data_IF_227887150768
#
_entry.id   IF_227887150768
#
_cell.length_a   1.000
_cell.length_b   1.000
_cell.length_c   1.000
_cell.angle_alpha   90.00
_cell.angle_beta   90.00
_cell.angle_gamma   90.00
#
_symmetry.space_group_name_H-M   'P 1'
#
loop_
_entity.id
_entity.type
_entity.pdbx_description
1 polymer ?
#
# COMPACT_ATOMS: atom_id res chain seq x y z
N UNK A 1 6.42 -1.02 0.82
CA UNK A 1 7.01 0.25 0.21
C UNK A 1 5.80 1.39 0.06
N UNK A 2 5.09 1.40 -0.58
CA UNK A 2 3.64 2.40 -1.10
C UNK A 2 3.53 3.06 0.50
N UNK A 3 2.87 2.44 1.32
CA UNK A 3 2.74 2.87 2.91
C UNK A 3 3.79 3.57 3.20
N UNK A 4 5.15 2.51 3.60
CA UNK A 4 6.33 3.47 4.22
C UNK A 4 6.69 4.70 3.37
N UNK A 5 6.71 4.93 2.25
CA UNK A 5 6.71 5.90 1.48
C UNK A 5 6.23 7.03 1.41
N UNK A 6 4.89 6.80 1.98
CA UNK A 6 3.84 7.63 2.09
C UNK A 6 3.21 7.64 0.78
N UNK A 7 3.26 6.95 -0.14
CA UNK A 7 2.67 7.04 -1.36
C UNK A 7 3.36 7.52 -2.68
N UNK A 8 4.60 7.88 -2.33
CA UNK A 8 5.78 8.31 -3.11
C UNK A 8 5.64 7.09 -4.17
N UNK A 9 6.26 6.30 -3.71
CA UNK A 9 6.27 4.66 -4.48
C UNK A 9 4.63 4.02 -4.25
N UNK A 10 4.11 3.58 -6.02
CA UNK A 10 3.12 2.66 -5.91
C UNK A 10 3.58 1.45 -6.21
N UNK A 11 2.89 0.78 -5.18
CA UNK A 11 2.26 -0.81 -5.29
C UNK A 11 1.83 -1.22 -6.91
N UNK A 12 2.27 -1.50 -7.71
CA UNK A 12 1.89 -1.92 -8.70
C UNK A 12 0.98 -3.29 -9.27
N UNK A 13 -0.15 -3.34 -9.53
CA UNK A 13 -1.11 -4.11 -10.18
C UNK A 13 -0.15 -5.08 -11.25
N UNK A 14 0.01 -6.31 -11.38
CA UNK A 14 0.59 -6.95 -12.60
C UNK A 14 -0.43 -8.51 -12.36
N UNK A 15 -0.12 -8.88 -13.97
CA UNK A 15 -1.00 -10.15 -13.99
C UNK A 15 0.03 -10.49 -15.14
N UNK A 16 0.32 -12.31 -14.90
CA UNK A 16 0.68 -12.84 -15.71
C UNK A 16 -0.48 -13.48 -16.54
N UNK A 17 -0.78 -13.51 -18.22
CA UNK A 17 -1.40 -14.04 -18.93
C UNK A 17 -0.57 -15.77 -19.62
N UNK A 18 -1.40 -16.60 -20.00
CA UNK A 18 -0.60 -17.78 -20.64
C UNK A 18 -0.27 -17.46 -21.95
N UNK A 19 0.18 -18.30 -22.66
CA UNK A 19 0.92 -18.16 -23.60
C UNK A 19 0.54 -19.52 -24.75
N UNK A 20 0.58 -19.28 -25.76
CA UNK A 20 0.67 -20.91 -26.19
C UNK A 20 2.01 -21.92 -26.33
N UNK A 21 3.37 -21.35 -25.31
CA UNK A 21 4.16 -21.84 -25.48
C UNK A 21 4.73 -21.48 -23.40
N UNK A 22 5.36 -22.93 -23.26
CA UNK A 22 5.56 -22.69 -21.62
C UNK A 22 6.87 -22.03 -21.36
N UNK A 23 6.04 -21.74 -20.22
CA UNK A 23 6.60 -20.06 -19.65
C UNK A 23 7.21 -20.37 -18.19
N UNK A 24 8.45 -20.22 -17.33
CA UNK A 24 8.83 -20.51 -16.10
C UNK A 24 9.53 -19.11 -15.94
N UNK A 25 9.22 -18.68 -14.59
CA UNK A 25 9.84 -17.50 -14.06
C UNK A 25 9.96 -17.87 -12.20
N UNK A 26 10.89 -17.39 -11.65
CA UNK A 26 11.55 -16.98 -10.43
C UNK A 26 11.34 -16.02 -9.77
N UNK A 27 10.28 -16.05 -8.68
CA UNK A 27 10.13 -14.68 -8.00
C UNK A 27 10.75 -15.26 -6.69
N UNK A 28 10.94 -13.53 -6.17
CA UNK A 28 11.93 -13.52 -4.42
C UNK A 28 10.79 -12.37 -3.98
N UNK A 29 10.63 -12.23 -2.86
CA UNK A 29 9.57 -11.09 -2.26
C UNK A 29 11.01 -10.99 -0.63
N UNK A 30 10.88 -9.75 -0.85
CA UNK A 30 11.34 -9.19 0.17
C UNK A 30 10.41 -8.38 1.28
N UNK A 31 10.10 -9.33 2.15
CA UNK A 31 9.17 -9.22 3.37
C UNK A 31 9.42 -8.45 4.68
N UNK A 32 8.54 -7.67 5.44
CA UNK A 32 9.40 -6.97 6.59
C UNK A 32 8.97 -8.00 7.48
N UNK A 33 9.67 -8.19 8.58
CA UNK A 33 9.03 -9.22 9.61
C UNK A 33 7.71 -8.80 10.38
N UNK A 34 6.92 -9.95 10.70
CA UNK A 34 5.90 -9.86 10.83
C UNK A 34 5.71 -8.85 12.22
N UNK A 35 6.34 -8.71 13.22
CA UNK A 35 6.29 -8.01 14.26
C UNK A 35 6.45 -6.23 14.15
N UNK A 36 7.08 -6.02 13.07
CA UNK A 36 7.30 -4.99 12.39
C UNK A 36 5.77 -3.77 12.10
N UNK A 37 6.24 -2.33 12.41
CA UNK A 37 5.02 -2.02 11.37
C UNK A 37 5.29 -1.21 10.37
N UNK A 38 3.97 -1.40 9.74
CA UNK A 38 3.84 -0.53 8.51
C UNK A 38 2.92 0.52 8.64
N UNK A 39 3.76 1.75 8.30
CA UNK A 39 3.92 3.19 8.65
C UNK A 39 4.44 3.88 7.67
N UNK A 40 3.77 5.11 7.39
CA UNK A 40 4.67 6.00 6.92
C UNK A 40 6.16 6.86 7.68
N UNK A 41 7.06 6.56 6.86
CA UNK A 41 8.51 7.37 7.56
C UNK A 41 8.49 8.13 8.13
N UNK A 42 9.26 8.65 9.26
CA UNK A 42 8.76 10.45 9.93
C UNK A 42 9.21 11.04 8.85
N UNK A 43 10.22 10.87 8.42
CA UNK A 43 10.49 11.64 7.17
C UNK A 43 10.35 12.46 6.17
N UNK A 44 9.12 11.22 6.00
CA UNK A 44 7.81 11.71 4.57
C UNK A 44 6.50 12.27 4.71
N UNK A 45 6.44 13.20 6.37
CA UNK A 45 5.54 13.25 6.87
C UNK A 45 5.47 14.27 7.38
N UNK A 46 4.88 15.99 6.84
CA UNK A 46 4.76 16.50 7.06
C UNK A 46 3.58 17.49 7.10
N UNK A 47 3.39 18.82 7.21
CA UNK A 47 2.31 19.66 6.91
C UNK A 47 2.03 19.80 5.27
N UNK A 48 2.42 19.82 4.40
CA UNK A 48 2.60 19.85 3.42
C UNK A 48 2.17 18.38 2.31
N UNK A 49 2.75 17.31 3.40
CA UNK A 49 2.22 15.91 2.87
C UNK A 49 1.60 15.06 4.48
N UNK A 50 0.93 15.07 4.75
CA UNK A 50 0.14 14.43 6.05
C UNK A 50 0.61 13.03 5.86
N UNK A 51 0.27 11.99 6.69
CA UNK A 51 0.00 10.69 6.92
C UNK A 51 -1.12 10.43 6.01
N UNK A 52 -1.01 9.69 4.69
CA UNK A 52 -2.20 8.89 4.01
C UNK A 52 -2.44 7.99 4.50
N UNK A 53 -1.45 6.66 5.29
CA UNK A 53 -1.97 5.84 5.67
C UNK A 53 -1.85 5.34 7.28
N UNK A 54 -2.59 4.12 7.47
CA UNK A 54 -2.28 4.23 8.88
C UNK A 54 -1.50 3.04 9.36
N UNK A 55 -0.81 3.27 10.73
CA UNK A 55 -0.16 2.24 11.33
C UNK A 55 -1.18 0.51 11.62
N UNK A 56 -0.50 -0.26 10.87
CA UNK A 56 -0.56 -1.75 11.26
C UNK A 56 0.87 -2.58 11.04
N UNK A 57 0.22 -3.87 12.05
CA UNK A 57 1.32 -4.62 12.09
C UNK A 57 1.52 -5.67 10.56
N UNK A 58 2.59 -5.90 9.90
CA UNK A 58 2.81 -6.25 8.82
C UNK A 58 2.16 -7.69 8.96
N UNK A 59 2.03 -8.72 10.03
CA UNK A 59 1.66 -9.91 10.05
C UNK A 59 0.15 -9.35 9.57
N UNK A 60 -0.59 -8.56 10.50
CA UNK A 60 -2.09 -8.41 10.10
C UNK A 60 -2.50 -7.91 8.50
N UNK A 61 -1.67 -7.17 7.89
CA UNK A 61 -1.87 -6.87 6.81
C UNK A 61 -1.12 -8.01 5.86
N UNK A 62 -0.45 -9.01 6.50
CA UNK A 62 -0.63 -10.35 5.55
C UNK A 62 -1.55 -10.87 5.48
N UNK A 63 -2.29 -11.19 6.56
CA UNK A 63 -3.33 -11.81 7.09
C UNK A 63 -4.66 -11.42 5.92
N UNK A 64 -4.75 -10.36 6.04
CA UNK A 64 -6.05 -9.69 5.00
C UNK A 64 -5.66 -9.68 3.19
N UNK A 65 -4.28 -10.09 3.13
CA UNK A 65 -3.63 -9.46 1.93
C UNK A 65 -4.87 -10.73 0.92
N UNK A 66 -4.66 -11.86 1.13
CA UNK A 66 -5.33 -13.01 0.19
C UNK A 66 -6.68 -12.41 -0.02
N UNK A 67 -7.26 -12.09 1.06
CA UNK A 67 -8.87 -12.32 0.88
C UNK A 67 -9.51 -11.18 0.04
N UNK A 68 -8.63 -9.86 0.14
CA UNK A 68 -8.95 -8.59 -0.66
C UNK A 68 -8.10 -9.11 -1.98
N UNK A 69 -7.22 -9.47 -2.35
CA UNK A 69 -6.79 -9.99 -3.96
C UNK A 69 -7.90 -10.62 -4.16
N UNK A 70 -8.34 -11.46 -3.65
CA UNK A 70 -9.42 -12.66 -4.04
C UNK A 70 -10.85 -12.01 -4.62
N UNK A 71 -11.07 -10.76 -3.49
CA UNK A 71 -12.45 -9.98 -4.18
C UNK A 71 -11.52 -9.09 -5.36
N UNK A 72 -10.50 -8.82 -5.26
CA UNK A 72 -10.16 -8.08 -6.38
C UNK A 72 -9.56 -6.44 -6.38
N UNK A 73 -9.54 -6.26 -4.79
CA UNK A 73 -9.34 -5.06 -4.14
C UNK A 73 -7.97 -4.93 -4.18
N UNK A 74 -7.30 -3.85 -3.67
CA UNK A 74 -5.99 -3.65 -2.81
C UNK A 74 -5.91 -3.56 -1.47
N UNK A 75 -5.47 -4.52 -0.89
CA UNK A 75 -5.25 -4.59 0.27
C UNK A 75 -4.44 -3.09 1.32
N UNK A 76 -3.83 -2.44 0.61
CA UNK A 76 -3.12 -1.14 1.13
C UNK A 76 -4.50 0.01 0.93
N UNK A 77 -5.33 -0.40 0.11
CA UNK A 77 -6.48 0.64 -0.22
C UNK A 77 -6.92 0.67 1.49
N UNK A 78 -7.06 0.21 2.22
CA UNK A 78 -8.45 -0.15 3.52
C UNK A 78 -7.41 0.78 4.83
N UNK A 79 -5.86 0.44 4.17
CA UNK A 79 -5.21 1.89 5.00
C UNK A 79 -5.09 3.26 5.45
N UNK A 80 -5.29 3.52 3.97
CA UNK A 80 -5.63 5.05 3.67
C UNK A 80 -6.67 5.37 4.00
N UNK A 81 -5.57 6.96 5.16
CA UNK A 81 -6.21 7.38 5.84
C UNK A 81 -7.32 8.26 5.18
N UNK A 82 -8.77 8.97 5.47
CA UNK A 82 -9.23 9.73 4.59
C UNK A 82 -9.09 11.25 5.17
N UNK A 83 -8.32 11.78 4.25
CA UNK A 83 -8.03 13.35 4.58
C UNK A 83 -9.36 13.86 4.17
N UNK A 84 -9.98 14.76 5.40
CA UNK A 84 -11.09 15.39 5.13
C UNK A 84 -10.76 16.33 3.79
N UNK A 85 -11.89 16.54 2.87
CA UNK A 85 -11.84 17.36 2.17
C UNK A 85 -11.85 18.78 2.59
N UNK A 86 -11.02 19.79 2.96
CA UNK A 86 -11.13 21.09 4.19
C UNK A 86 -10.89 22.15 2.53
N UNK A 87 -12.44 22.51 2.18
CA UNK A 87 -12.37 23.90 2.04
C UNK A 87 -11.45 24.65 0.62
N UNK A 88 -11.49 23.73 -0.66
CA UNK A 88 -11.54 24.71 -1.47
C UNK A 88 -12.48 25.59 -2.04
N UNK A 89 -13.18 26.44 -1.14
CA UNK A 89 -13.96 27.76 -1.16
C UNK A 89 -13.68 28.53 -0.31
N UNK A 90 -12.35 29.03 0.36
CA UNK A 90 -12.73 30.62 1.04
C UNK A 90 -10.99 31.02 0.93
N UNK A 91 -11.03 31.77 0.12
CA UNK A 91 -10.30 32.99 0.05
C UNK A 91 -10.16 33.79 -1.48
N UNK A 92 -10.69 34.89 -1.40
CA UNK A 92 -11.06 36.54 -2.29
C UNK A 92 -11.22 36.27 -3.50
#
# INVERSE_FOLDING_TARGET
>A
MEIMSNGVFRAPMHRVVTSGEERVSLVMFYLPEPERSLEPVEELVDEARPAMYRKLKADTFANGFFDAFAAGERAIDFLKLRVPQEAAASSS
#
